data_IF_664749863204
#
_entry.id   IF_664749863204
#
_cell.length_a   1.000
_cell.length_b   1.000
_cell.length_c   1.000
_cell.angle_alpha   90.00
_cell.angle_beta   90.00
_cell.angle_gamma   90.00
#
_symmetry.space_group_name_H-M   'P 1'
#
loop_
_entity.id
_entity.type
_entity.pdbx_description
1 polymer ?
#
# COMPACT_ATOMS: atom_id res chain seq x y z
N UNK A 1 -14.14 16.10 -0.51
CA UNK A 1 -14.04 17.08 1.03
C UNK A 1 -12.85 17.53 1.16
N UNK A 2 -12.19 18.46 1.58
CA UNK A 2 -11.16 19.25 1.70
C UNK A 2 -10.32 18.28 3.48
N UNK A 3 -9.12 17.62 3.28
CA UNK A 3 -8.30 17.10 3.78
C UNK A 3 -8.05 18.09 4.70
N UNK A 4 -8.25 18.88 6.03
CA UNK A 4 -7.27 19.86 6.93
C UNK A 4 -6.41 18.97 7.26
N UNK A 5 -5.18 18.81 6.97
CA UNK A 5 -4.28 18.16 7.84
C UNK A 5 -4.10 19.22 8.80
N UNK A 6 -4.42 19.23 9.82
CA UNK A 6 -4.31 20.13 11.70
C UNK A 6 -3.01 20.54 11.50
N UNK A 7 -2.64 21.68 11.30
CA UNK A 7 -0.75 21.99 11.70
C UNK A 7 -0.34 21.12 13.06
N UNK A 8 -0.81 20.23 13.38
CA UNK A 8 -0.13 19.38 14.61
C UNK A 8 0.28 18.35 13.47
N UNK A 9 2.17 18.02 13.29
CA UNK A 9 2.63 16.97 12.88
C UNK A 9 2.52 15.66 13.87
N UNK A 10 1.24 14.80 13.77
CA UNK A 10 1.35 14.01 14.78
C UNK A 10 2.70 13.52 15.27
N UNK A 11 2.83 13.48 16.26
CA UNK A 11 4.04 12.89 17.47
C UNK A 11 5.04 11.51 16.91
N UNK A 12 3.92 11.33 15.67
CA UNK A 12 3.98 9.73 14.64
C UNK A 12 5.60 9.79 14.06
N UNK A 13 5.62 10.77 13.28
CA UNK A 13 6.86 11.39 12.61
C UNK A 13 7.75 11.57 13.51
N UNK A 14 8.50 10.79 13.89
CA UNK A 14 9.69 10.45 14.79
C UNK A 14 10.50 9.24 14.91
N UNK A 15 11.52 9.56 14.88
CA UNK A 15 12.58 7.95 14.91
C UNK A 15 12.32 7.46 15.73
N UNK A 16 12.21 6.09 15.33
CA UNK A 16 11.18 4.75 16.49
C UNK A 16 9.92 4.70 16.37
N UNK A 17 8.98 5.70 15.82
CA UNK A 17 7.81 5.57 15.83
C UNK A 17 6.83 4.59 14.60
N UNK A 18 6.33 3.87 15.18
CA UNK A 18 5.40 3.24 13.82
C UNK A 18 4.91 4.04 13.04
N UNK A 19 4.59 4.23 11.65
CA UNK A 19 3.51 5.11 11.18
C UNK A 19 2.44 4.16 11.16
N UNK A 20 1.21 5.12 11.39
CA UNK A 20 -0.46 4.64 12.00
C UNK A 20 -0.99 4.58 10.43
N UNK A 21 -2.56 4.44 10.40
CA UNK A 21 -3.35 4.48 9.31
C UNK A 21 -3.13 6.14 8.89
N UNK A 22 -3.50 6.57 9.72
CA UNK A 22 -3.50 8.35 9.55
C UNK A 22 -2.49 8.97 9.19
N UNK A 23 -1.22 8.70 9.29
CA UNK A 23 -0.47 8.84 8.61
C UNK A 23 0.30 8.17 6.86
N UNK A 24 -0.11 7.05 7.13
CA UNK A 24 -0.45 6.70 5.76
C UNK A 24 -1.32 7.18 4.85
N UNK A 25 -2.57 7.78 5.14
CA UNK A 25 -3.74 7.81 4.57
C UNK A 25 -3.11 9.48 4.04
N UNK A 26 -2.62 10.12 5.14
CA UNK A 26 -2.51 11.49 4.63
C UNK A 26 -1.21 11.42 3.35
N UNK A 27 -0.36 10.46 3.63
CA UNK A 27 0.88 9.90 2.44
C UNK A 27 -0.02 9.58 0.91
N UNK A 28 -0.66 8.56 1.00
CA UNK A 28 -1.53 8.15 0.19
C UNK A 28 -2.39 9.30 -0.53
N UNK A 29 -3.00 10.30 0.52
CA UNK A 29 -3.73 11.26 -0.13
C UNK A 29 -2.85 12.52 -1.17
N UNK A 30 -1.36 12.58 -0.45
CA UNK A 30 -0.83 13.22 -1.15
C UNK A 30 -0.33 12.74 -2.66
N UNK A 31 -0.02 11.18 -2.65
CA UNK A 31 0.38 10.84 -3.97
C UNK A 31 -0.82 10.92 -5.18
N UNK A 32 -1.97 10.82 -4.57
CA UNK A 32 -3.36 10.83 -5.13
C UNK A 32 -3.17 12.27 -5.65
N UNK A 33 -3.05 13.43 -5.08
CA UNK A 33 -2.98 14.65 -5.61
C UNK A 33 -1.88 14.62 -6.67
N UNK A 34 -0.73 14.32 -6.47
CA UNK A 34 0.63 14.58 -7.60
C UNK A 34 0.59 13.45 -8.64
N UNK A 35 -0.14 12.34 -8.59
CA UNK A 35 -0.66 11.46 -9.63
C UNK A 35 -1.95 11.10 -9.65
N UNK A 36 -2.79 11.93 -10.24
CA UNK A 36 -4.41 11.80 -10.15
C UNK A 36 -4.83 10.60 -11.09
N UNK A 37 -3.99 10.10 -12.21
CA UNK A 37 -4.05 9.19 -13.29
C UNK A 37 -4.19 7.75 -12.25
N UNK A 38 -3.19 7.61 -11.13
CA UNK A 38 -3.21 5.88 -10.68
C UNK A 38 -4.15 6.32 -9.81
N UNK A 39 -4.82 4.59 -10.44
CA UNK A 39 -5.61 4.15 -9.54
C UNK A 39 -5.99 3.84 -7.76
N UNK A 40 -6.43 3.60 -7.13
CA UNK A 40 -6.60 3.09 -5.73
C UNK A 40 -6.30 4.12 -4.75
N UNK A 41 -4.70 3.65 -4.06
CA UNK A 41 -4.65 4.63 -2.65
C UNK A 41 -5.59 4.97 -2.19
N UNK A 42 -6.04 4.12 -1.49
CA UNK A 42 -7.45 4.67 -0.93
C UNK A 42 -7.30 3.80 0.82
N UNK A 43 -8.15 4.65 1.56
CA UNK A 43 -8.07 4.38 3.09
C UNK A 43 -6.88 3.24 3.64
N UNK A 44 -6.05 2.63 3.75
CA UNK A 44 -6.45 1.40 4.51
C UNK A 44 -6.80 0.50 5.74
N UNK A 45 -7.54 1.23 5.88
CA UNK A 45 -8.38 1.10 6.99
C UNK A 45 -9.91 0.15 6.12
N UNK A 46 -10.56 0.33 4.90
CA UNK A 46 -10.83 -0.58 3.99
C UNK A 46 -9.97 -1.65 3.87
N UNK A 47 -9.08 -2.27 4.16
CA UNK A 47 -7.84 -3.13 3.64
C UNK A 47 -8.47 -4.18 5.36
N UNK A 48 -8.60 -3.62 5.92
CA UNK A 48 -8.24 -4.53 7.64
C UNK A 48 -9.55 -5.01 7.95
N UNK A 49 -10.97 -4.48 7.19
CA UNK A 49 -12.38 -4.98 7.32
C UNK A 49 -12.62 -5.82 5.96
N UNK A 50 -11.58 -5.71 5.14
CA UNK A 50 -11.86 -6.37 3.41
C UNK A 50 -12.74 -6.18 2.88
N UNK A 51 -12.87 -4.83 2.79
CA UNK A 51 -13.79 -3.93 2.11
C UNK A 51 -13.12 -2.94 1.14
N UNK A 52 -12.07 -3.22 0.60
CA UNK A 52 -12.00 -2.52 -0.46
C UNK A 52 -12.21 -2.82 -1.80
N UNK A 53 -12.34 -1.37 -2.82
CA UNK A 53 -13.52 -1.13 -3.79
C UNK A 53 -12.37 -1.75 -4.47
N UNK A 54 -12.84 -2.10 -6.05
CA UNK A 54 -11.72 -2.11 -6.83
C UNK A 54 -11.27 -1.19 -7.60
N UNK A 55 -9.53 -1.19 -7.83
CA UNK A 55 -9.03 -0.51 -8.16
C UNK A 55 -9.67 0.62 -9.41
N UNK A 56 -9.65 2.07 -9.30
CA UNK A 56 -10.48 2.93 -10.42
C UNK A 56 -9.83 3.23 -11.92
N UNK A 57 -8.61 2.80 -12.15
CA UNK A 57 -7.27 2.54 -13.19
C UNK A 57 -6.99 1.37 -13.24
N UNK A 58 -6.52 1.16 -14.28
CA UNK A 58 -5.40 -0.23 -14.73
C UNK A 58 -3.85 0.15 -14.04
N UNK A 59 -3.59 1.06 -13.82
CA UNK A 59 -2.12 1.57 -13.17
C UNK A 59 -3.03 1.63 -11.65
N UNK A 60 -2.50 1.05 -10.38
CA UNK A 60 -2.55 1.52 -9.32
C UNK A 60 -1.46 1.01 -8.46
N UNK A 61 -1.57 2.04 -7.66
CA UNK A 61 -1.01 1.68 -5.96
C UNK A 61 -1.67 1.77 -4.97
N UNK A 62 -1.20 0.84 -3.94
CA UNK A 62 -2.16 0.94 -2.66
C UNK A 62 -1.21 0.02 -1.43
N UNK A 63 -0.83 0.94 -0.54
CA UNK A 63 -0.42 0.72 0.64
C UNK A 63 -1.43 0.06 1.70
N UNK A 64 -1.19 -1.34 2.43
CA UNK A 64 -1.78 -2.10 3.03
C UNK A 64 -1.36 -2.66 4.32
N UNK A 65 -2.39 -2.36 5.00
CA UNK A 65 -1.88 -2.96 6.93
C UNK A 65 -2.02 -4.57 6.52
N UNK A 66 -1.01 -5.01 7.54
CA UNK A 66 -1.57 -6.30 8.01
C UNK A 66 -1.59 -6.59 9.22
N UNK A 67 -3.14 -6.31 10.04
CA UNK A 67 -3.07 -6.00 11.16
C UNK A 67 -2.49 -5.71 12.13
N UNK A 68 -2.74 -4.24 11.77
CA UNK A 68 -1.62 -3.41 12.61
C UNK A 68 -0.47 -3.62 12.99
N UNK A 69 0.22 -4.46 12.41
CA UNK A 69 1.79 -4.98 12.73
C UNK A 69 2.89 -4.78 11.29
N UNK A 70 2.30 -4.54 10.00
CA UNK A 70 2.85 -4.71 9.06
C UNK A 70 2.52 -3.67 8.00
N UNK A 71 3.40 -3.25 6.95
CA UNK A 71 3.00 -2.30 6.13
C UNK A 71 4.05 -2.70 4.58
N UNK A 72 3.00 -3.09 3.82
CA UNK A 72 3.44 -3.28 2.09
C UNK A 72 2.56 -2.52 1.33
N UNK A 73 3.28 -2.31 0.29
CA UNK A 73 2.87 -1.96 -0.83
C UNK A 73 2.73 -2.84 -2.32
N UNK A 74 1.37 -2.90 -2.55
CA UNK A 74 1.27 -3.63 -4.23
C UNK A 74 0.49 -2.78 -5.66
N UNK A 75 1.28 -2.75 -6.33
CA UNK A 75 1.01 -2.08 -7.81
C UNK A 75 0.67 -2.84 -8.95
N UNK A 76 -0.04 -2.45 -9.41
CA UNK A 76 -0.30 -3.21 -10.65
C UNK A 76 -0.13 -2.43 -12.26
N UNK A 77 0.44 -2.80 -13.51
CA UNK A 77 0.37 -1.93 -14.56
C UNK A 77 1.67 -1.38 -14.57
N UNK A 78 2.54 -1.71 -13.55
CA UNK A 78 4.04 -1.12 -13.83
C UNK A 78 5.44 -1.99 -14.12
N UNK A 79 4.96 -3.46 -14.21
CA UNK A 79 5.62 -4.38 -14.57
C UNK A 79 5.80 -4.85 -16.19
N UNK A 80 6.83 -5.51 -16.13
CA UNK A 80 6.65 -6.41 -18.07
C UNK A 80 5.30 -6.85 -18.14
N UNK A 81 4.58 -7.89 -17.27
CA UNK A 81 3.55 -8.05 -17.01
C UNK A 81 2.54 -7.20 -16.81
N UNK A 82 1.77 -5.96 -17.27
CA UNK A 82 0.34 -5.49 -16.85
C UNK A 82 -0.54 -5.95 -15.81
N UNK A 83 -0.37 -7.15 -16.11
CA UNK A 83 -1.63 -8.13 -15.22
C UNK A 83 -1.50 -8.58 -13.38
N UNK A 84 0.30 -8.62 -13.85
CA UNK A 84 0.73 -8.88 -12.51
C UNK A 84 0.61 -8.12 -11.17
N UNK A 85 0.52 -8.54 -10.74
CA UNK A 85 0.40 -7.22 -8.93
C UNK A 85 1.98 -7.46 -8.48
N UNK A 86 2.29 -6.58 -8.57
CA UNK A 86 4.46 -6.21 -7.78
C UNK A 86 3.76 -5.98 -6.35
N UNK A 87 4.28 -6.85 -5.75
CA UNK A 87 4.19 -6.78 -4.36
C UNK A 87 5.76 -6.32 -3.57
N UNK A 88 5.80 -4.97 -2.83
CA UNK A 88 6.94 -4.76 -2.22
C UNK A 88 6.63 -4.66 -0.55
N UNK A 89 7.75 -5.67 -0.17
CA UNK A 89 7.47 -5.51 1.46
C UNK A 89 9.66 -5.61 2.02
N UNK A 90 9.27 -4.53 2.52
CA UNK A 90 10.23 -4.11 3.40
C UNK A 90 11.37 -5.21 4.49
N UNK A 91 10.50 -6.60 4.61
CA UNK A 91 10.91 -7.53 5.87
C UNK A 91 11.33 -8.70 4.92
N UNK A 92 11.44 -9.17 3.75
CA UNK A 92 11.94 -9.76 2.42
C UNK A 92 11.26 -11.88 2.97
N UNK A 93 9.79 -11.11 3.00
CA UNK A 93 9.00 -12.26 2.98
C UNK A 93 9.05 -13.58 2.06
N UNK A 94 9.27 -14.51 2.09
CA UNK A 94 9.01 -15.08 0.92
C UNK A 94 7.77 -15.99 0.30
N UNK A 95 6.85 -15.09 1.15
CA UNK A 95 5.48 -15.05 0.26
C UNK A 95 4.73 -13.96 0.92
N UNK A 96 3.64 -13.92 0.15
CA UNK A 96 2.23 -12.93 0.53
C UNK A 96 1.94 -13.34 1.98
N UNK A 97 1.66 -12.44 2.76
CA UNK A 97 0.93 -12.84 3.52
C UNK A 97 -0.99 -13.06 3.11
N UNK A 98 -2.03 -14.09 3.78
CA UNK A 98 -3.15 -13.78 3.13
C UNK A 98 -4.15 -12.82 3.43
N UNK A 99 -4.11 -11.70 4.48
CA UNK A 99 -4.32 -11.03 4.55
C UNK A 99 -4.08 -10.27 3.44
N UNK A 100 -3.32 -9.28 2.74
CA UNK A 100 -2.76 -8.72 1.54
C UNK A 100 -3.33 -9.99 0.46
N UNK A 101 -3.05 -11.01 0.49
CA UNK A 101 -3.75 -11.69 -0.95
C UNK A 101 -5.09 -11.06 -1.31
N UNK A 102 -5.99 -11.36 -0.07
CA UNK A 102 -7.42 -11.02 -0.01
C UNK A 102 -7.84 -9.76 -0.22
N UNK A 103 -6.69 -8.47 -0.08
CA UNK A 103 -6.75 -7.22 -0.14
C UNK A 103 -6.68 -6.61 -1.93
N UNK A 104 -5.50 -7.72 -1.90
CA UNK A 104 -5.00 -7.42 -3.52
C UNK A 104 -6.01 -8.11 -4.44
N UNK A 105 -6.63 -9.07 -4.31
CA UNK A 105 -7.89 -9.55 -4.88
C UNK A 105 -8.87 -8.68 -5.19
N UNK A 106 -9.27 -7.59 -4.19
CA UNK A 106 -10.50 -6.96 -3.86
C UNK A 106 -10.17 -6.30 -4.39
N UNK A 107 -8.86 -5.41 -4.86
CA UNK A 107 -8.72 -4.48 -5.42
C UNK A 107 -8.34 -4.53 -7.04
N UNK A 108 -8.25 -5.47 -7.26
CA UNK A 108 -8.17 -6.17 -8.66
C UNK A 108 -9.66 -6.61 -8.81
N UNK A 109 -10.43 -7.34 -8.42
CA UNK A 109 -11.83 -7.60 -8.57
C UNK A 109 -11.77 -8.16 -10.39
N UNK A 110 -10.62 -9.28 -10.46
CA UNK A 110 -10.41 -9.11 -12.06
C UNK A 110 -11.55 -9.92 -12.59
N UNK A 111 -12.43 -10.01 -13.96
CA UNK A 111 -12.95 -10.92 -14.60
C UNK A 111 -12.31 -12.41 -14.92
N UNK A 112 -10.58 -12.62 -14.83
CA UNK A 112 -10.31 -12.96 -14.52
C UNK A 112 -9.91 -14.60 -13.62
N UNK A 113 -10.48 -15.35 -13.18
CA UNK A 113 -10.18 -16.23 -12.12
C UNK A 113 -8.63 -16.63 -12.07
N UNK A 114 -8.21 -16.10 -11.91
CA UNK A 114 -6.58 -15.85 -11.44
C UNK A 114 -5.96 -15.05 -11.26
N UNK A 115 -5.26 -14.65 -10.30
CA UNK A 115 -4.65 -13.86 -9.51
C UNK A 115 -3.37 -14.04 -9.44
N UNK A 116 -1.81 -13.16 -10.06
CA UNK A 116 -0.34 -13.54 -10.08
C UNK A 116 -0.19 -12.42 -9.15
N UNK A 117 0.30 -12.69 -8.14
CA UNK A 117 1.63 -11.65 -7.76
C UNK A 117 2.94 -12.02 -7.43
N UNK A 118 3.73 -11.18 -7.96
CA UNK A 118 5.04 -11.25 -8.33
C UNK A 118 5.87 -10.20 -6.28
N UNK A 119 6.56 -11.36 -5.58
CA UNK A 119 7.23 -10.56 -4.77
C UNK A 119 8.46 -10.08 -5.50
N UNK A 120 8.69 -8.34 -5.12
CA UNK A 120 9.14 -7.78 -5.87
C UNK A 120 10.84 -8.07 -4.86
N UNK A 121 12.15 -7.53 -5.28
CA UNK A 121 13.55 -7.62 -4.93
C UNK A 121 13.49 -5.71 -4.99
N UNK A 122 13.38 -5.29 -3.45
CA UNK A 122 13.35 -4.00 -2.84
C UNK A 122 14.21 -4.02 -1.65
N UNK A 123 14.22 -2.69 -0.87
CA UNK A 123 15.00 -2.71 0.26
C UNK A 123 14.39 -3.08 1.24
N UNK A 124 15.83 -3.68 1.60
CA UNK A 124 15.12 -4.46 2.99
C UNK A 124 15.42 -3.24 4.13
N UNK A 125 14.29 -2.83 5.31
CA UNK A 125 14.79 -2.36 6.32
C UNK A 125 15.77 -2.89 7.42
N UNK A 126 16.17 -2.25 7.81
CA UNK A 126 16.90 -2.58 8.38
C UNK A 126 16.93 -2.52 10.64
N UNK A 127 15.50 -2.18 10.54
CA UNK A 127 14.96 -1.68 11.82
C UNK A 127 13.28 -2.77 11.52
N UNK A 128 12.96 -2.94 12.60
CA UNK A 128 11.40 -3.09 12.87
C UNK A 128 10.23 -2.26 12.91
N UNK A 129 10.19 -1.15 12.32
CA UNK A 129 9.73 -0.07 12.79
C UNK A 129 9.34 1.01 11.50
N UNK A 130 10.09 0.59 10.63
CA UNK A 130 9.93 1.77 9.46
C UNK A 130 9.15 1.14 8.05
N UNK A 131 8.67 0.03 8.11
CA UNK A 131 8.06 -0.65 7.10
C UNK A 131 6.99 0.62 6.56
N UNK A 132 6.30 1.64 7.56
CA UNK A 132 5.78 2.30 6.73
C UNK A 132 5.55 3.30 5.52
N UNK A 133 7.73 4.03 6.48
CA UNK A 133 8.13 4.42 5.76
C UNK A 133 8.75 4.21 4.33
N UNK A 134 9.09 3.02 4.44
CA UNK A 134 9.74 2.04 3.07
C UNK A 134 8.26 1.65 2.12
N UNK A 135 7.19 1.13 2.64
CA UNK A 135 6.07 1.66 1.46
C UNK A 135 5.53 2.64 0.94
N UNK A 136 5.39 3.59 1.49
CA UNK A 136 5.64 4.91 0.96
C UNK A 136 6.61 5.29 -0.21
N UNK A 137 7.87 4.67 0.11
CA UNK A 137 8.98 5.56 -0.47
C UNK A 137 8.53 4.56 -1.99
N UNK A 138 8.42 3.28 -1.87
CA UNK A 138 7.96 2.02 -2.56
C UNK A 138 7.20 2.71 -3.76
N UNK A 139 6.32 3.81 -3.29
CA UNK A 139 4.99 4.55 -4.00
C UNK A 139 5.29 5.72 -5.09
N UNK A 140 6.75 5.91 -4.92
CA UNK A 140 7.38 7.54 -5.53
C UNK A 140 8.26 6.73 -6.63
#
# INVERSE_FOLDING_TARGET
GMLILSNDIPNEVGPNNWLTDLSINGAMGLLRQQFPDIGALISCQWGAILQFDRADSQKWIQIINIHNNHWVMAAQGFGINPNNVLLYDSLDTTEPHPHVVYCIAQLCKTPIGKLTISLMPCQVQKDGLNCGVYSIAFST
#
